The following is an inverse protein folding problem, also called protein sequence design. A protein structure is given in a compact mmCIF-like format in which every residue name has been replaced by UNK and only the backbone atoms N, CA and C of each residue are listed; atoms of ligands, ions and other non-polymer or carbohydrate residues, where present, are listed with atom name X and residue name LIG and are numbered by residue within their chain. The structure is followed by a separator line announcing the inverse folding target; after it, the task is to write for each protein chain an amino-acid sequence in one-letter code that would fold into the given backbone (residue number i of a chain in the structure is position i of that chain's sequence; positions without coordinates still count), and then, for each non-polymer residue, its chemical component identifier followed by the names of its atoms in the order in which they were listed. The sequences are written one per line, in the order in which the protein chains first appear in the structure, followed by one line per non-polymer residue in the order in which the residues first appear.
data_IF_505223357254
#
_entry.id   IF_505223357254
#
_cell.length_a   1.000
_cell.length_b   1.000
_cell.length_c   1.000
_cell.angle_alpha   90.00
_cell.angle_beta   90.00
_cell.angle_gamma   90.00
#
_symmetry.space_group_name_H-M   'P 1'
#
loop_
_entity.id
_entity.type
_entity.pdbx_description
1 polymer ?
#
# COMPACT_ATOMS: atom_id res chain seq x y z
N UNK A 1 30.56 -53.72 28.54
CA UNK A 1 30.65 -52.22 28.49
C UNK A 1 30.45 -52.04 27.10
N UNK A 2 30.30 -52.80 26.18
CA UNK A 2 29.68 -52.41 24.61
C UNK A 2 28.33 -51.92 25.10
N UNK A 3 27.29 -52.22 25.23
CA UNK A 3 25.74 -52.10 25.22
C UNK A 3 25.72 -50.67 25.82
N UNK A 4 26.30 -50.08 26.60
CA UNK A 4 26.41 -48.74 27.41
C UNK A 4 26.65 -47.69 26.58
N UNK A 5 27.65 -47.87 25.72
CA UNK A 5 28.40 -47.14 24.46
C UNK A 5 27.19 -46.97 23.40
N UNK A 6 26.83 -47.51 23.08
CA UNK A 6 25.55 -47.79 22.02
C UNK A 6 24.41 -46.80 22.39
N UNK A 7 23.86 -47.38 23.69
CA UNK A 7 22.84 -46.15 24.53
C UNK A 7 23.41 -44.88 24.12
N UNK A 8 24.72 -44.55 24.70
CA UNK A 8 24.70 -43.17 24.96
C UNK A 8 25.28 -42.57 23.50
N UNK A 9 25.70 -43.18 22.68
CA UNK A 9 25.76 -42.79 21.06
C UNK A 9 24.05 -42.42 20.58
N UNK A 10 23.53 -42.97 21.00
CA UNK A 10 21.97 -43.21 20.18
C UNK A 10 21.58 -41.96 20.66
N UNK A 11 21.41 -41.75 22.31
CA UNK A 11 20.68 -40.68 22.69
C UNK A 11 21.63 -39.45 22.39
N UNK A 12 22.92 -39.18 22.26
CA UNK A 12 23.88 -38.29 21.75
C UNK A 12 23.21 -37.62 20.01
N UNK A 13 22.87 -39.16 19.55
CA UNK A 13 22.54 -38.75 17.86
C UNK A 13 20.73 -38.13 18.10
N UNK A 14 20.17 -38.78 19.17
CA UNK A 14 18.83 -38.47 18.77
C UNK A 14 18.22 -36.56 19.17
N UNK A 15 19.52 -36.13 20.57
CA UNK A 15 19.88 -34.95 20.85
C UNK A 15 20.18 -34.05 19.99
N UNK A 16 20.67 -34.18 19.00
CA UNK A 16 21.63 -33.48 17.81
C UNK A 16 20.37 -33.57 16.75
N UNK A 17 19.61 -34.85 16.48
CA UNK A 17 18.74 -34.44 15.22
C UNK A 17 17.89 -33.78 15.90
N UNK A 18 17.45 -33.48 17.48
CA UNK A 18 16.69 -33.04 17.89
C UNK A 18 16.66 -31.15 17.60
N UNK A 19 17.72 -31.10 18.24
CA UNK A 19 18.42 -29.71 17.92
C UNK A 19 18.38 -29.37 16.72
N UNK A 20 19.56 -30.01 15.73
CA UNK A 20 19.30 -29.64 14.09
C UNK A 20 17.67 -29.07 13.84
N UNK A 21 16.73 -30.20 14.05
CA UNK A 21 15.32 -30.01 13.54
C UNK A 21 14.90 -28.69 14.01
N UNK A 22 15.04 -28.08 15.33
CA UNK A 22 14.85 -27.21 15.97
C UNK A 22 15.36 -26.24 15.00
N UNK A 23 16.64 -26.04 15.04
CA UNK A 23 17.23 -25.16 14.12
C UNK A 23 16.92 -24.74 12.64
N UNK A 24 16.36 -26.18 12.09
CA UNK A 24 15.73 -26.04 10.74
C UNK A 24 14.80 -25.37 10.78
N UNK A 25 13.58 -25.54 12.00
CA UNK A 25 12.31 -25.08 12.12
C UNK A 25 12.27 -23.76 11.92
N UNK A 26 13.10 -23.17 13.03
CA UNK A 26 13.28 -22.00 13.22
C UNK A 26 13.64 -20.74 11.89
N UNK A 27 14.56 -20.99 11.33
CA UNK A 27 14.95 -20.90 9.98
C UNK A 27 14.24 -20.68 8.79
N UNK A 28 13.06 -21.74 8.67
CA UNK A 28 12.38 -21.88 7.85
C UNK A 28 10.96 -21.08 8.64
N UNK A 29 10.69 -20.98 9.23
CA UNK A 29 9.94 -19.93 9.72
C UNK A 29 10.54 -18.48 9.70
N UNK A 30 11.82 -18.06 9.74
CA UNK A 30 12.12 -17.03 9.87
C UNK A 30 12.15 -16.53 8.13
N UNK A 31 12.08 -16.96 7.14
CA UNK A 31 12.68 -17.26 5.86
C UNK A 31 10.71 -17.12 5.60
N UNK A 32 9.82 -17.63 5.55
CA UNK A 32 8.48 -17.78 5.42
C UNK A 32 8.21 -16.35 5.71
N UNK A 33 8.44 -15.91 7.06
CA UNK A 33 7.91 -14.60 7.71
C UNK A 33 8.72 -13.37 6.47
N UNK A 34 9.92 -13.61 6.58
CA UNK A 34 10.48 -12.40 5.59
C UNK A 34 9.99 -12.24 4.36
N UNK A 35 9.67 -13.47 3.75
CA UNK A 35 8.97 -13.41 2.48
C UNK A 35 7.75 -12.87 2.34
N UNK A 36 6.83 -13.41 3.80
CA UNK A 36 5.43 -12.54 3.48
C UNK A 36 5.38 -10.71 3.85
N UNK A 37 6.37 -10.58 4.92
CA UNK A 37 6.77 -8.87 4.87
C UNK A 37 6.62 -8.86 3.38
N UNK A 38 8.08 -9.04 2.84
CA UNK A 38 8.37 -8.68 1.63
C UNK A 38 7.40 -8.49 0.40
N UNK A 39 6.46 -9.52 0.63
CA UNK A 39 5.18 -9.60 -0.47
C UNK A 39 4.11 -8.54 0.30
N UNK A 40 3.88 -8.14 1.58
CA UNK A 40 3.10 -7.12 1.81
C UNK A 40 3.73 -5.48 1.51
N UNK A 41 4.96 -5.10 1.48
CA UNK A 41 5.77 -4.38 1.01
C UNK A 41 5.42 -4.01 -0.38
N UNK A 42 6.05 -4.80 -1.02
CA UNK A 42 5.56 -5.31 -2.28
C UNK A 42 4.17 -4.74 -2.91
N UNK A 43 2.52 -5.16 -2.16
CA UNK A 43 1.52 -4.97 -2.11
C UNK A 43 1.47 -3.33 -1.72
N UNK A 44 2.01 -2.62 -0.73
CA UNK A 44 1.97 -1.56 -0.28
C UNK A 44 2.42 -0.30 -1.45
N UNK A 45 3.01 -0.64 -2.43
CA UNK A 45 3.93 0.05 -3.34
C UNK A 45 3.14 -0.44 -4.71
N UNK A 46 2.90 -1.64 -4.86
CA UNK A 46 1.62 -1.41 -6.00
C UNK A 46 0.14 -0.16 -5.62
N UNK A 47 -0.69 -0.31 -4.13
CA UNK A 47 -1.45 -0.08 -4.11
C UNK A 47 -1.00 1.74 -4.32
N UNK A 48 0.61 2.18 -3.60
CA UNK A 48 0.87 3.16 -4.34
C UNK A 48 0.94 3.86 -5.53
N UNK A 49 1.15 2.49 -6.31
CA UNK A 49 1.42 3.08 -8.22
C UNK A 49 -0.11 2.84 -8.83
N UNK A 50 -0.98 2.40 -7.92
CA UNK A 50 -2.61 2.42 -8.40
C UNK A 50 -3.07 3.29 -8.10
N UNK A 51 -3.06 4.09 -6.64
CA UNK A 51 -3.53 5.35 -6.25
C UNK A 51 -2.56 6.68 -7.49
N UNK A 52 -1.61 6.62 -7.44
CA UNK A 52 -0.58 7.64 -8.12
C UNK A 52 -1.45 7.43 -9.66
N UNK A 53 -1.34 6.48 -10.69
CA UNK A 53 -2.20 6.04 -11.98
C UNK A 53 -3.34 6.71 -12.27
N UNK A 54 -4.31 6.53 -11.23
CA UNK A 54 -5.45 6.74 -10.52
C UNK A 54 -5.65 8.55 -10.66
N UNK A 55 -4.86 9.03 -10.12
CA UNK A 55 -4.21 10.46 -9.78
C UNK A 55 -3.90 11.32 -11.07
N UNK A 56 -3.57 10.90 -11.54
CA UNK A 56 -2.49 11.27 -13.38
C UNK A 56 -3.66 11.33 -14.20
N UNK A 57 -4.74 10.20 -14.04
CA UNK A 57 -5.92 9.53 -14.90
C UNK A 57 -6.35 10.68 -16.02
N UNK A 58 -6.69 11.58 -15.23
CA UNK A 58 -7.78 12.88 -16.06
C UNK A 58 -6.53 13.72 -16.42
N UNK A 59 -5.38 13.66 -16.63
CA UNK A 59 -4.69 14.89 -16.56
C UNK A 59 -4.35 14.64 -18.01
N UNK A 60 -3.77 16.03 -18.90
CA UNK A 60 -3.54 15.56 -20.21
C UNK A 60 -2.47 16.46 -20.53
N UNK A 61 -2.01 16.94 -19.76
CA UNK A 61 -0.23 17.74 -19.85
C UNK A 61 0.76 16.87 -19.73
N UNK A 62 1.39 17.03 -20.69
CA UNK A 62 3.06 16.03 -21.43
C UNK A 62 3.40 15.52 -20.41
N UNK A 63 3.85 16.27 -19.18
CA UNK A 63 4.96 15.87 -18.12
C UNK A 63 4.10 14.71 -17.30
N UNK A 64 2.52 15.37 -17.05
CA UNK A 64 1.13 14.34 -16.09
C UNK A 64 1.31 12.81 -16.88
N UNK A 65 0.95 12.85 -18.68
CA UNK A 65 1.06 11.69 -19.38
C UNK A 65 2.27 10.66 -18.92
N UNK A 66 3.57 11.81 -19.14
CA UNK A 66 4.70 10.47 -19.08
C UNK A 66 5.42 10.05 -17.51
N UNK A 67 4.57 10.70 -16.68
CA UNK A 67 4.45 10.45 -15.44
C UNK A 67 3.89 9.22 -15.66
N UNK A 68 2.41 9.50 -16.09
CA UNK A 68 1.58 8.22 -15.97
C UNK A 68 1.52 6.98 -16.66
N UNK A 69 2.33 7.19 -18.03
CA UNK A 69 3.43 5.80 -18.63
C UNK A 69 4.07 5.09 -18.28
N UNK A 70 5.63 6.09 -17.10
CA UNK A 70 6.05 5.69 -15.99
C UNK A 70 5.54 4.49 -14.92
N UNK A 71 5.02 5.37 -14.57
CA UNK A 71 3.96 4.78 -13.37
C UNK A 71 3.06 3.46 -14.14
N UNK A 72 2.77 3.25 -14.87
CA UNK A 72 2.12 1.91 -15.35
C UNK A 72 2.88 1.11 -15.77
N UNK A 73 4.22 1.13 -16.47
CA UNK A 73 5.03 0.25 -16.79
C UNK A 73 5.98 -0.08 -15.32
N UNK A 74 6.27 0.60 -14.46
CA UNK A 74 6.51 0.48 -13.03
C UNK A 74 5.21 -0.47 -12.28
N UNK A 75 4.21 0.05 -11.94
CA UNK A 75 3.23 -1.31 -11.80
C UNK A 75 3.15 -2.75 -12.28
N UNK A 76 3.04 -2.62 -13.67
CA UNK A 76 3.28 -3.45 -14.56
C UNK A 76 4.40 -4.64 -14.23
N UNK A 77 5.48 -4.24 -14.41
CA UNK A 77 6.97 -4.62 -13.97
C UNK A 77 6.55 -5.41 -12.32
N UNK A 78 6.23 -4.69 -11.62
CA UNK A 78 5.72 -5.16 -9.89
C UNK A 78 4.89 -6.40 -9.71
N UNK A 79 3.89 -6.25 -10.68
CA UNK A 79 2.41 -7.22 -10.41
C UNK A 79 3.04 -8.29 -10.90
N UNK A 80 3.89 -8.72 -12.01
CA UNK A 80 4.84 -9.33 -12.44
C UNK A 80 5.74 -10.27 -11.22
N UNK A 81 6.84 -9.32 -11.04
CA UNK A 81 7.40 -9.80 -9.56
C UNK A 81 6.86 -10.37 -8.49
N UNK A 82 5.77 -9.64 -8.17
CA UNK A 82 4.85 -10.10 -7.06
C UNK A 82 3.92 -11.08 -7.32
N UNK A 83 3.95 -11.84 -8.25
CA UNK A 83 3.41 -13.27 -8.95
C UNK A 83 4.09 -14.34 -8.36
N UNK A 84 5.40 -14.08 -7.90
CA UNK A 84 6.04 -15.54 -7.90
C UNK A 84 6.43 -15.33 -6.45
N UNK A 85 5.41 -14.49 -5.43
CA UNK A 85 5.92 -14.64 -3.78
C UNK A 85 4.42 -15.23 -3.47
N UNK A 86 4.70 -15.61 -2.52
CA UNK A 86 3.36 -15.96 -1.17
C UNK A 86 2.08 -15.27 -1.44
N UNK A 87 1.15 -15.98 -1.29
CA UNK A 87 -0.15 -15.27 -1.06
C UNK A 87 -0.18 -14.13 -2.14
N UNK A 88 -0.69 -15.28 -3.93
CA UNK A 88 -1.14 -14.32 -4.61
C UNK A 88 -1.86 -13.55 -4.65
N UNK A 89 -2.38 -12.77 -5.26
CA UNK A 89 -3.74 -11.93 -5.49
C UNK A 89 -4.51 -11.62 -6.64
N UNK A 90 -5.77 -11.63 -7.57
CA UNK A 90 -6.16 -10.96 -8.96
C UNK A 90 -5.90 -9.91 -9.36
N UNK A 91 -5.36 -8.64 -8.70
CA UNK A 91 -4.90 -7.18 -8.69
C UNK A 91 -4.62 -7.54 -10.57
N UNK A 92 -3.35 -8.69 -11.09
CA UNK A 92 -2.92 -8.52 -12.29
C UNK A 92 -3.88 -8.27 -13.60
N UNK A 93 -4.91 -9.49 -13.65
CA UNK A 93 -5.78 -9.53 -14.39
C UNK A 93 -6.46 -7.93 -14.56
N UNK A 94 -7.06 -7.13 -13.74
CA UNK A 94 -7.80 -6.24 -13.64
C UNK A 94 -6.92 -4.39 -13.90
N UNK A 95 -5.79 -4.71 -13.85
CA UNK A 95 -4.74 -4.12 -14.07
C UNK A 95 -4.38 -4.34 -15.85
N UNK A 96 -4.21 -5.62 -16.29
CA UNK A 96 -4.69 -5.05 -17.82
C UNK A 96 -5.46 -3.88 -18.54
N UNK A 97 -6.48 -4.03 -17.99
CA UNK A 97 -8.01 -3.74 -18.51
C UNK A 97 -7.41 -1.87 -18.57
N UNK A 98 -7.79 -1.62 -16.99
CA UNK A 98 -7.54 0.07 -16.35
C UNK A 98 -6.18 0.69 -16.99
N UNK A 99 -5.43 -0.20 -17.24
CA UNK A 99 -4.04 0.65 -17.61
C UNK A 99 -3.77 1.24 -18.93
N UNK A 100 -4.71 1.21 -19.51
CA UNK A 100 -5.40 1.78 -20.76
C UNK A 100 -6.50 2.28 -21.29
N UNK A 101 -7.26 2.73 -19.60
CA UNK A 101 -8.37 3.43 -19.56
C UNK A 101 -8.08 4.62 -18.53
N UNK A 102 -7.02 4.95 -18.32
CA UNK A 102 -6.71 6.15 -17.04
C UNK A 102 -7.29 7.01 -16.89
N UNK A 103 -8.59 7.37 -17.52
CA UNK A 103 -9.56 8.48 -16.83
C UNK A 103 -10.37 7.40 -16.00
N UNK A 104 -11.04 6.36 -15.84
CA UNK A 104 -11.84 5.30 -15.78
C UNK A 104 -11.43 5.48 -13.97
N UNK A 105 -11.26 6.49 -12.86
CA UNK A 105 -11.69 7.06 -11.95
C UNK A 105 -12.11 5.50 -10.80
N UNK A 106 -13.46 5.19 -10.95
CA UNK A 106 -13.93 4.42 -9.92
C UNK A 106 -13.79 2.70 -10.19
N UNK A 107 -13.14 2.66 -11.54
CA UNK A 107 -12.39 1.53 -12.02
C UNK A 107 -11.45 1.28 -11.05
N UNK A 108 -10.31 1.84 -11.09
CA UNK A 108 -9.03 2.45 -10.22
C UNK A 108 -9.43 1.93 -8.61
N UNK A 109 -10.81 2.75 -8.54
CA UNK A 109 -10.65 2.68 -6.90
C UNK A 109 -11.46 1.59 -6.80
N UNK A 110 -12.13 0.96 -7.36
CA UNK A 110 -12.53 -0.80 -6.92
C UNK A 110 -11.16 -1.79 -6.95
N UNK A 111 -10.11 -1.40 -7.85
CA UNK A 111 -9.25 -2.53 -8.15
C UNK A 111 -8.24 -2.32 -6.56
N UNK A 112 -8.20 -0.64 -6.46
CA UNK A 112 -7.48 -0.75 -4.66
C UNK A 112 -8.43 -1.09 -3.86
N UNK A 113 -9.75 -0.77 -3.89
CA UNK A 113 -10.52 -1.28 -2.15
C UNK A 113 -10.25 -2.91 -2.83
N UNK A 114 -10.23 -3.90 -3.68
CA UNK A 114 -9.72 -5.43 -3.40
C UNK A 114 -8.14 -5.60 -3.39
N UNK A 115 -7.26 -4.56 -3.81
CA UNK A 115 -6.42 -4.97 -3.48
C UNK A 115 -5.93 -4.70 -1.58
N UNK A 116 -6.72 -3.51 -1.00
CA UNK A 116 -6.50 -3.23 0.18
C UNK A 116 -7.45 -4.62 1.46
N UNK A 117 -8.24 -4.58 0.69
CA UNK A 117 -9.10 -6.10 1.57
C UNK A 117 -8.08 -7.37 1.06
N UNK A 118 -7.85 -7.57 0.51
CA UNK A 118 -6.45 -8.88 0.17
C UNK A 118 -5.15 -8.35 1.14
N UNK A 119 -5.32 -7.28 1.59
CA UNK A 119 -3.93 -6.83 2.30
C UNK A 119 -4.34 -7.06 4.04
N UNK A 120 -5.80 -6.94 4.60
CA UNK A 120 -6.33 -6.74 5.34
C UNK A 120 -6.57 -8.37 6.08
N UNK A 121 -6.64 -9.17 4.98
CA UNK A 121 -7.02 -10.75 4.77
C UNK A 121 -5.25 -11.71 5.99
N UNK A 122 -4.59 -10.98 5.51
CA UNK A 122 -3.44 -11.32 5.60
C UNK A 122 -2.75 -10.47 6.66
N UNK A 123 -2.49 -9.36 7.10
CA UNK A 123 -2.70 -8.32 8.18
C UNK A 123 -2.93 -7.45 8.66
N UNK A 124 -3.84 -7.24 9.76
CA UNK A 124 -4.25 -6.49 9.91
C UNK A 124 -4.01 -4.56 9.92
N UNK A 125 -3.44 -4.68 8.36
CA UNK A 125 -3.08 -2.88 8.02
C UNK A 125 -4.47 -2.37 7.17
N UNK A 126 -5.88 -3.03 6.97
CA UNK A 126 -6.41 -2.68 5.91
C UNK A 126 -7.08 -1.28 6.51
N UNK A 127 -6.86 -1.26 7.93
CA UNK A 127 -7.65 0.49 8.14
C UNK A 127 -6.79 1.42 7.76
N UNK A 128 -5.40 1.23 8.01
CA UNK A 128 -4.41 1.90 7.43
C UNK A 128 -4.14 2.22 6.60
N UNK A 129 -4.19 1.09 5.68
CA UNK A 129 -4.70 1.01 3.91
C UNK A 129 -5.52 2.13 3.97
N UNK A 130 -6.76 1.87 4.02
CA UNK A 130 -8.29 2.80 3.73
C UNK A 130 -8.23 3.88 4.48
N UNK A 131 -7.24 4.54 5.16
CA UNK A 131 -6.99 5.84 5.70
C UNK A 131 -6.14 6.58 4.80
N UNK A 132 -5.27 5.96 3.87
CA UNK A 132 -4.23 6.00 3.10
C UNK A 132 -4.85 6.42 1.26
N UNK A 133 -5.64 5.34 1.65
CA UNK A 133 -6.67 5.37 0.15
C UNK A 133 -7.51 6.99 -0.10
N UNK A 134 -8.35 6.74 1.89
CA UNK A 134 -9.13 8.23 1.81
C UNK A 134 -8.07 9.68 1.04
N UNK A 135 -7.16 9.42 1.45
CA UNK A 135 -6.17 10.54 1.39
C UNK A 135 -5.64 10.61 -0.73
N UNK A 136 -5.50 9.43 -1.16
CA UNK A 136 -5.31 9.24 -2.62
C UNK A 136 -6.52 9.39 -3.24
N UNK A 137 -7.71 9.32 -2.51
CA UNK A 137 -8.60 9.53 -3.07
C UNK A 137 -9.06 10.70 -3.23
N UNK A 138 -8.82 12.11 -2.25
CA UNK A 138 -9.52 13.30 -2.21
C UNK A 138 -8.15 13.84 -3.34
N UNK A 139 -7.34 13.42 -3.24
CA UNK A 139 -6.04 13.97 -4.67
C UNK A 139 -6.75 13.60 -6.03
N UNK A 140 -7.16 12.31 -6.31
CA UNK A 140 -7.31 12.19 -7.68
C UNK A 140 -9.19 12.59 -7.77
N UNK A 141 -10.10 12.97 -6.80
CA UNK A 141 -11.01 13.90 -6.70
C UNK A 141 -11.09 15.42 -7.07
N UNK A 142 -10.07 15.96 -6.20
CA UNK A 142 -9.83 17.60 -6.58
C UNK A 142 -9.04 17.57 -8.26
N UNK A 143 -8.49 16.73 -8.47
CA UNK A 143 -8.01 16.77 -10.17
C UNK A 143 -8.89 16.56 -10.80
N UNK A 144 -9.52 15.58 -10.65
CA UNK A 144 -10.66 15.91 -11.11
C UNK A 144 -11.49 17.05 -11.38
N UNK A 145 -11.98 17.08 -10.42
CA UNK A 145 -13.00 18.89 -10.09
C UNK A 145 -12.19 19.96 -10.89
N UNK A 146 -10.70 20.26 -10.47
CA UNK A 146 -9.87 21.00 -11.42
C UNK A 146 -9.86 20.68 -12.84
N UNK A 147 -9.93 19.48 -13.12
CA UNK A 147 -9.88 19.37 -15.08
C UNK A 147 -11.41 19.45 -15.32
N UNK A 148 -12.01 19.60 -14.49
CA UNK A 148 -13.83 19.77 -15.30
C UNK A 148 -14.04 21.43 -15.22
N UNK A 149 -13.11 22.06 -14.62
CA UNK A 149 -13.79 23.41 -14.19
C UNK A 149 -14.39 24.04 -13.26
N UNK A 150 -14.16 22.89 -12.19
CA UNK A 150 -15.40 23.31 -11.19
C UNK A 150 -15.74 21.63 -10.30
N UNK A 151 -16.54 21.35 -9.25
CA UNK A 151 -17.14 20.69 -9.06
C UNK A 151 -18.79 20.08 -9.59
N UNK A 152 -19.22 19.02 -9.71
CA UNK A 152 -20.34 18.85 -10.01
C UNK A 152 -20.81 18.58 -8.75
N UNK A 153 -22.16 19.06 -8.97
CA UNK A 153 -23.08 18.17 -7.59
C UNK A 153 -22.83 17.15 -7.11
N UNK A 154 -22.68 15.83 -7.63
CA UNK A 154 -22.47 15.08 -7.56
C UNK A 154 -21.12 14.49 -7.24
N UNK A 155 -20.38 15.04 -7.91
CA UNK A 155 -18.50 15.51 -7.26
C UNK A 155 -18.18 15.98 -5.92
N UNK A 156 -19.02 17.18 -5.96
CA UNK A 156 -18.79 18.00 -4.80
C UNK A 156 -19.36 17.24 -3.46
N UNK A 157 -21.05 15.99 -3.62
CA UNK A 157 -20.60 15.11 -2.66
C UNK A 157 -20.37 14.51 -1.92
N UNK A 158 -19.28 13.59 -3.07
CA UNK A 158 -18.51 12.85 -2.96
C UNK A 158 -17.31 13.14 -1.87
N UNK A 159 -17.30 14.24 -2.29
CA UNK A 159 -15.65 15.23 -2.11
C UNK A 159 -16.27 15.72 -0.69
N UNK A 160 -17.17 16.25 -0.19
CA UNK A 160 -17.46 16.62 1.24
C UNK A 160 -18.10 15.13 1.95
N UNK A 161 -18.44 14.42 1.22
CA UNK A 161 -18.42 12.95 2.60
C UNK A 161 -16.87 12.68 2.66
N UNK A 162 -16.02 12.41 1.94
CA UNK A 162 -14.80 12.19 1.85
C UNK A 162 -14.15 13.26 3.30
N UNK A 163 -14.04 14.34 2.92
CA UNK A 163 -13.71 15.25 3.92
C UNK A 163 -13.65 15.54 5.20
N UNK A 164 -15.63 15.22 5.70
CA UNK A 164 -15.91 14.52 6.71
C UNK A 164 -14.93 13.39 7.25
N UNK A 165 -15.35 12.74 6.63
CA UNK A 165 -14.30 10.85 7.48
C UNK A 165 -13.15 11.50 7.52
N UNK A 166 -12.09 12.07 6.75
CA UNK A 166 -10.63 12.39 6.87
C UNK A 166 -10.87 13.85 8.33
N UNK A 167 -12.03 14.85 8.43
CA UNK A 167 -11.90 15.68 9.48
C UNK A 167 -11.80 14.95 10.85
N UNK A 168 -12.50 13.64 10.98
CA UNK A 168 -12.15 13.56 12.52
C UNK A 168 -10.69 12.87 13.01
N UNK A 169 -9.63 13.00 12.03
CA UNK A 169 -8.03 12.49 11.72
C UNK A 169 -7.22 13.29 12.77
N UNK A 170 -6.58 13.09 13.69
CA UNK A 170 -6.15 14.48 14.74
C UNK A 170 -5.43 15.10 14.16
N UNK A 171 -4.59 14.52 12.63
CA UNK A 171 -3.83 15.32 11.94
C UNK A 171 -4.08 16.85 11.19
N UNK A 172 -3.31 17.89 12.11
CA UNK A 172 -3.14 19.17 11.64
C UNK A 172 -3.13 19.00 10.30
N UNK A 173 -2.09 19.09 9.79
CA UNK A 173 -1.83 19.28 8.39
C UNK A 173 -2.70 19.23 7.43
N UNK A 174 -3.15 17.15 7.83
CA UNK A 174 -4.15 17.25 6.91
C UNK A 174 -5.56 17.99 7.04
N UNK A 175 -5.97 18.10 7.91
CA UNK A 175 -7.22 19.41 8.66
C UNK A 175 -6.73 20.65 7.79
N UNK A 176 -5.61 21.46 7.34
CA UNK A 176 -5.45 22.35 6.91
C UNK A 176 -5.31 22.29 5.46
N UNK A 177 -5.16 21.21 4.73
CA UNK A 177 -4.95 20.96 3.50
C UNK A 177 -6.52 20.59 2.64
N UNK A 178 -7.30 19.96 3.78
CA UNK A 178 -8.97 19.87 3.39
C UNK A 178 -9.41 21.20 3.54
N UNK A 179 -9.18 21.92 4.51
CA UNK A 179 -9.48 24.18 4.48
C UNK A 179 -9.27 24.50 2.90
N UNK A 180 -8.06 24.14 2.72
CA UNK A 180 -7.46 24.51 1.28
C UNK A 180 -8.32 23.99 0.37
N UNK A 181 -8.17 22.90 0.22
CA UNK A 181 -9.03 22.16 -0.62
C UNK A 181 -10.48 22.68 -1.05
N UNK A 182 -10.94 23.18 -0.09
CA UNK A 182 -12.96 23.40 -0.03
C UNK A 182 -12.81 24.44 -0.16
N UNK A 183 -12.32 25.62 0.06
CA UNK A 183 -11.68 26.60 -0.51
C UNK A 183 -11.37 27.28 -1.87
N UNK A 184 -10.57 26.17 -2.50
CA UNK A 184 -9.92 26.21 -3.58
C UNK A 184 -10.35 25.60 -4.91
N UNK A 185 -11.07 24.52 -4.08
CA UNK A 185 -12.07 23.63 -5.54
C UNK A 185 -13.14 23.22 -4.80
N UNK A 186 -13.16 22.68 -3.64
CA UNK A 186 -14.77 22.28 -3.53
C UNK A 186 -16.03 23.21 -3.82
N UNK A 187 -15.58 24.15 -3.13
CA UNK A 187 -16.84 25.39 -2.93
C UNK A 187 -16.14 26.13 -3.86
N UNK A 188 -15.28 26.23 -4.63
CA UNK A 188 -15.05 27.29 -5.44
C UNK A 188 -15.89 27.21 -6.72
N UNK A 189 -17.14 28.14 -7.42
CA UNK A 189 -17.20 28.30 -8.70
C UNK A 189 -16.19 28.34 -10.13
N UNK A 190 -15.19 28.29 -9.98
CA UNK A 190 -14.11 28.20 -10.49
C UNK A 190 -12.66 27.50 -9.97
N UNK A 191 -12.26 26.37 -10.09
CA UNK A 191 -11.15 25.95 -8.97
C UNK A 191 -9.80 26.82 -9.14
N UNK A 192 -9.45 27.32 -7.97
CA UNK A 192 -8.49 28.28 -7.72
C UNK A 192 -7.04 27.08 -7.77
N UNK A 193 -6.87 25.98 -7.72
CA UNK A 193 -6.11 25.05 -8.35
C UNK A 193 -6.27 24.47 -9.06
N UNK A 194 -5.23 24.13 -10.23
CA UNK A 194 -4.78 23.79 -10.99
C UNK A 194 -4.74 21.81 -11.05
N UNK A 195 -5.11 21.39 -11.89
CA UNK A 195 -4.65 19.77 -11.47
C UNK A 195 -3.32 19.43 -11.18
N UNK A 196 -2.38 19.82 -11.85
CA UNK A 196 -1.02 19.45 -11.12
C UNK A 196 -1.05 19.77 -10.02
N UNK A 197 -1.42 21.31 -9.34
CA UNK A 197 -1.34 21.57 -7.92
C UNK A 197 -2.09 20.68 -7.27
N UNK A 198 -3.45 20.50 -7.47
CA UNK A 198 -4.24 19.35 -6.46
C UNK A 198 -3.24 18.37 -6.34
N UNK A 199 -2.58 17.67 -7.57
CA UNK A 199 -2.07 16.27 -7.40
C UNK A 199 -0.47 16.52 -6.48
N UNK A 200 0.19 17.95 -6.92
CA UNK A 200 1.55 18.03 -6.04
C UNK A 200 0.98 18.23 -4.52
N UNK A 201 -0.07 19.58 -4.33
CA UNK A 201 -0.29 19.46 -2.97
C UNK A 201 -0.93 18.76 -2.33
N UNK A 202 -1.36 17.46 -2.33
CA UNK A 202 -1.92 16.13 -1.45
C UNK A 202 -0.27 15.04 -1.09
N UNK A 203 0.12 14.59 -2.62
CA UNK A 203 1.19 13.43 -2.63
C UNK A 203 1.90 13.59 -1.06
N UNK A 204 2.79 14.56 -0.77
CA UNK A 204 3.87 14.13 0.42
C UNK A 204 2.87 13.60 1.56
N UNK A 205 1.66 14.03 1.70
CA UNK A 205 0.79 13.50 3.01
C UNK A 205 0.55 12.18 2.10
N UNK A 206 0.17 11.47 1.33
CA UNK A 206 0.08 10.36 0.75
C UNK A 206 1.72 9.44 1.21
N UNK A 207 2.71 10.26 0.62
CA UNK A 207 3.97 9.42 0.66
C UNK A 207 4.03 9.33 2.59
N UNK A 208 4.14 10.02 3.46
CA UNK A 208 4.20 10.48 4.88
C UNK A 208 3.14 8.87 5.23
N UNK A 209 2.49 8.73 4.92
CA UNK A 209 1.40 7.79 5.62
C UNK A 209 1.89 6.39 4.86
N UNK A 210 2.04 6.09 3.97
CA UNK A 210 2.52 4.91 3.23
C UNK A 210 4.04 4.74 4.05
N UNK A 211 4.73 5.52 4.12
CA UNK A 211 6.06 5.37 4.82
C UNK A 211 5.80 4.92 6.14
N UNK A 212 5.34 5.47 6.98
CA UNK A 212 4.58 4.82 8.12
C UNK A 212 4.21 3.76 8.33
N UNK A 213 3.26 3.36 7.43
CA UNK A 213 2.44 1.57 7.18
C UNK A 213 3.68 0.81 6.95
N UNK A 214 4.79 0.91 5.98
CA UNK A 214 5.94 0.44 5.82
C UNK A 214 6.98 0.45 6.98
N UNK A 215 7.28 1.31 7.77
CA UNK A 215 8.33 1.32 8.90
C UNK A 215 7.07 0.35 9.92
N UNK A 216 5.74 0.12 10.77
CA UNK A 216 5.33 -0.26 11.39
C UNK A 216 5.67 -1.98 10.96
N UNK A 217 4.91 -2.32 9.69
CA UNK A 217 5.22 -3.89 9.17
C UNK A 217 7.17 -3.79 9.45
N UNK A 218 8.24 -3.58 9.15
CA UNK A 218 9.14 -3.96 9.14
C UNK A 218 9.52 -3.99 11.26
N UNK A 219 9.75 -3.51 11.24
CA UNK A 219 9.76 -3.06 13.16
C UNK A 219 8.50 -4.25 13.75
N UNK A 220 7.46 -4.39 13.43
CA UNK A 220 6.28 -5.98 13.86
C UNK A 220 7.22 -6.82 13.42
N UNK A 221 8.10 -7.33 12.51
CA UNK A 221 8.59 -8.49 12.01
C UNK A 221 10.02 -8.30 12.79
N UNK A 222 10.32 -7.62 13.17
CA UNK A 222 12.11 -7.91 14.28
C UNK A 222 10.92 -8.37 15.40
N UNK A 223 10.05 -8.09 15.73
CA UNK A 223 10.21 -8.48 17.38
C UNK A 223 9.53 -10.00 17.04
N UNK A 224 9.13 -10.09 16.16
CA UNK A 224 8.55 -11.49 16.20
C UNK A 224 9.69 -12.61 16.26
N UNK A 225 10.87 -12.16 16.20
CA UNK A 225 12.74 -12.66 16.30
C UNK A 225 12.81 -13.39 17.59
N UNK A 226 12.92 -14.77 17.89
CA UNK A 226 13.26 -15.18 19.10
C UNK A 226 14.70 -14.13 19.26
N UNK A 227 14.95 -14.61 20.08
CA UNK A 227 16.16 -13.25 21.26
C UNK A 227 17.52 -14.37 20.70
N UNK A 228 18.12 -13.70 20.12
CA UNK A 228 19.64 -14.37 19.76
C UNK A 228 19.80 -15.02 20.95
N UNK A 229 20.27 -16.22 21.32
CA UNK A 229 20.66 -17.00 22.31
C UNK A 229 22.20 -16.34 22.42
N UNK A 230 21.97 -15.67 23.86
CA UNK A 230 23.84 -15.46 24.17
C UNK A 230 24.20 -16.77 24.45
N UNK A 231 25.54 -17.11 23.97
CA UNK A 231 25.87 -18.18 24.67
C UNK A 231 26.70 -17.77 25.75
N UNK A 232 26.11 -18.45 26.42
CA UNK A 232 26.14 -18.28 28.20
C UNK A 232 27.89 -17.98 28.81
#
# INVERSE_FOLDING_TARGET
MTITATVAIACALLLLGHYLNRMATASHAQRVRDLRVRALLEDLEILRLLQQHRGLGAQHEAAAVALRHAVAASLTQRLQQRSAMPDPHAVAADWAQLRDTPADFDGHSRLIDSLIAAIDEREPLGQACRTLEDVARLRGLCVLASNQGGCTPGLQARLMSLCRRLGSDPDVELKRLIGKLERGVIHAQQPRLSPPQCFALITPLIDARLHSIQQRLQHDSLKGLPAAHEPG
#
